data_IF_911530269608
#
_entry.id   IF_911530269608
#
_cell.length_a   1.000
_cell.length_b   1.000
_cell.length_c   1.000
_cell.angle_alpha   90.00
_cell.angle_beta   90.00
_cell.angle_gamma   90.00
#
_symmetry.space_group_name_H-M   'P 1'
#
loop_
_entity.id
_entity.type
_entity.pdbx_description
1 polymer ?
#
# COMPACT_ATOMS: atom_id res chain seq x y z
N UNK A 1 5.87 18.11 -8.55
CA UNK A 1 5.71 17.52 -6.91
C UNK A 1 7.10 16.94 -7.31
N UNK A 2 8.07 17.19 -6.52
CA UNK A 2 9.78 17.12 -7.25
C UNK A 2 10.18 16.11 -6.73
N UNK A 3 9.73 15.80 -4.91
CA UNK A 3 10.26 15.02 -4.19
C UNK A 3 8.73 14.35 -3.47
N UNK A 4 9.41 12.84 -3.44
CA UNK A 4 7.76 12.00 -2.72
C UNK A 4 9.17 10.92 -1.73
N UNK A 5 8.42 10.92 -0.95
CA UNK A 5 8.67 9.53 -0.12
C UNK A 5 7.72 8.78 0.32
N UNK A 6 7.42 6.90 -0.38
CA UNK A 6 7.16 6.24 0.08
C UNK A 6 7.74 5.47 1.39
N UNK A 7 6.69 5.00 2.34
CA UNK A 7 7.18 3.81 3.32
C UNK A 7 6.53 2.61 3.25
N UNK A 8 7.29 1.41 2.60
CA UNK A 8 6.75 -0.01 2.49
C UNK A 8 7.69 -0.87 3.20
N UNK A 9 6.44 -2.20 4.08
CA UNK A 9 6.47 -2.94 4.91
C UNK A 9 6.25 -4.51 4.82
N UNK A 10 6.86 -5.27 4.26
CA UNK A 10 6.51 -6.57 4.41
C UNK A 10 6.01 -7.55 5.54
N UNK A 11 4.80 -8.03 5.64
CA UNK A 11 4.73 -9.06 7.30
C UNK A 11 4.40 -10.14 6.65
N UNK A 12 4.90 -10.90 7.41
CA UNK A 12 4.58 -12.71 7.16
C UNK A 12 4.34 -13.32 8.31
N UNK A 13 3.12 -13.52 8.69
CA UNK A 13 2.65 -14.22 9.57
C UNK A 13 3.23 -15.76 9.81
N UNK A 14 3.51 -15.83 11.06
CA UNK A 14 3.65 -17.51 11.55
C UNK A 14 3.17 -18.62 11.39
N UNK A 15 1.58 -17.85 10.76
CA UNK A 15 0.22 -19.23 10.86
C UNK A 15 -0.59 -19.07 9.40
N UNK A 16 0.12 -17.89 8.34
CA UNK A 16 -0.64 -18.32 7.50
C UNK A 16 0.05 -19.29 6.39
N UNK A 17 -0.23 -20.07 7.21
CA UNK A 17 -0.38 -21.75 6.46
C UNK A 17 -1.58 -21.83 5.67
N UNK A 18 -2.71 -20.65 4.97
CA UNK A 18 -3.52 -20.36 4.70
C UNK A 18 -3.81 -20.52 3.21
N UNK A 19 -3.30 -21.52 2.66
CA UNK A 19 -3.35 -21.76 1.23
C UNK A 19 -4.65 -21.81 0.53
N UNK A 20 -5.51 -22.04 1.00
CA UNK A 20 -7.21 -22.93 -0.11
C UNK A 20 -8.10 -21.63 1.02
N UNK A 21 -8.23 -22.24 2.52
CA UNK A 21 -9.34 -21.93 3.06
C UNK A 21 -9.88 -20.68 3.06
N UNK A 22 -8.83 -19.67 3.71
CA UNK A 22 -9.47 -18.05 3.59
C UNK A 22 -9.78 -17.67 2.14
N UNK A 23 -8.78 -18.18 0.96
CA UNK A 23 -9.43 -17.72 -0.37
C UNK A 23 -10.69 -18.16 -0.94
N UNK A 24 -10.74 -19.36 -0.64
CA UNK A 24 -12.19 -20.16 -0.90
C UNK A 24 -13.35 -19.37 -0.20
N UNK A 25 -13.30 -19.05 0.91
CA UNK A 25 -13.96 -18.29 1.77
C UNK A 25 -14.49 -16.90 1.35
N UNK A 26 -13.34 -16.52 0.98
CA UNK A 26 -13.31 -14.92 0.85
C UNK A 26 -14.11 -15.23 -0.87
N UNK A 27 -13.87 -15.78 -1.49
CA UNK A 27 -14.42 -16.20 -2.91
C UNK A 27 -16.18 -16.08 -2.75
N UNK A 28 -16.06 -17.16 -1.60
CA UNK A 28 -17.61 -17.69 -1.41
C UNK A 28 -18.39 -16.61 -0.57
N UNK A 29 -17.75 -15.39 0.61
CA UNK A 29 -18.34 -14.39 1.00
C UNK A 29 -18.91 -13.53 -0.14
N UNK A 30 -18.41 -13.08 -0.47
CA UNK A 30 -18.45 -12.12 -2.04
C UNK A 30 -19.82 -12.60 -2.31
N UNK A 31 -20.51 -13.92 -3.06
CA UNK A 31 -21.01 -13.88 -4.08
C UNK A 31 -22.29 -14.18 -2.87
N UNK A 32 -22.37 -14.52 -1.77
CA UNK A 32 -23.91 -14.87 -1.20
C UNK A 32 -24.29 -14.53 0.29
N UNK A 33 -25.36 -13.96 0.87
CA UNK A 33 -25.75 -13.99 1.71
C UNK A 33 -25.24 -12.99 3.42
N UNK A 34 -23.88 -13.12 2.67
CA UNK A 34 -23.09 -12.32 3.78
C UNK A 34 -22.79 -10.45 3.40
N UNK A 35 -23.13 -9.91 2.75
CA UNK A 35 -22.54 -8.81 1.96
C UNK A 35 -22.72 -7.89 3.42
N UNK A 36 -23.92 -7.53 3.84
CA UNK A 36 -24.00 -6.82 5.26
C UNK A 36 -23.16 -6.94 5.91
N UNK A 37 -22.36 -7.85 6.30
CA UNK A 37 -21.31 -8.19 7.16
C UNK A 37 -20.06 -7.14 6.47
N UNK A 38 -19.55 -7.17 5.47
CA UNK A 38 -18.52 -6.86 5.01
C UNK A 38 -18.57 -5.16 4.68
N UNK A 39 -19.38 -4.92 4.34
CA UNK A 39 -19.99 -3.26 4.60
C UNK A 39 -20.12 -2.73 6.45
N UNK A 40 -20.31 -3.18 7.05
CA UNK A 40 -20.40 -3.08 8.41
C UNK A 40 -18.68 -2.84 9.25
N UNK A 41 -17.58 -4.23 8.22
CA UNK A 41 -16.94 -4.58 8.72
C UNK A 41 -15.90 -3.27 7.90
N UNK A 42 -16.05 -3.04 7.07
CA UNK A 42 -15.15 -1.76 6.23
C UNK A 42 -15.64 -0.46 7.33
N UNK A 43 -16.53 -0.44 7.44
CA UNK A 43 -16.82 0.89 7.83
C UNK A 43 -15.76 1.05 9.81
N UNK A 44 -16.33 -0.46 10.03
CA UNK A 44 -15.85 -0.56 11.38
C UNK A 44 -13.83 -0.36 11.80
N UNK A 45 -13.69 -0.73 10.78
CA UNK A 45 -12.21 -1.10 10.37
C UNK A 45 -10.98 -0.12 9.71
N UNK A 46 -12.37 1.04 9.13
CA UNK A 46 -11.69 2.48 8.86
C UNK A 46 -11.67 1.99 7.63
N UNK A 47 -11.52 1.21 6.32
CA UNK A 47 -11.15 0.62 5.46
C UNK A 47 -11.98 1.54 4.26
N UNK A 48 -11.50 2.39 3.38
CA UNK A 48 -12.56 3.16 2.09
C UNK A 48 -12.97 1.72 1.35
N UNK A 49 -11.64 0.67 0.60
CA UNK A 49 -12.16 -0.45 0.15
C UNK A 49 -11.41 -1.64 0.38
N UNK A 50 -12.00 -3.20 -0.24
CA UNK A 50 -11.46 -3.98 0.06
C UNK A 50 -11.79 -4.77 -1.86
N UNK A 51 -10.55 -5.24 -2.11
CA UNK A 51 -10.87 -5.41 -3.86
C UNK A 51 -9.64 -7.22 -4.00
N UNK A 52 -10.74 -8.12 -4.44
CA UNK A 52 -10.51 -9.39 -4.63
C UNK A 52 -11.04 -10.17 -5.71
N UNK A 53 -9.91 -10.80 -6.91
CA UNK A 53 -10.84 -11.41 -7.51
C UNK A 53 -11.75 -11.18 -8.80
N UNK A 54 -11.35 -10.06 -8.97
CA UNK A 54 -11.72 -9.21 -9.86
C UNK A 54 -13.63 -8.48 -9.45
N UNK A 55 -13.31 -8.30 -8.13
CA UNK A 55 -14.17 -7.50 -7.56
C UNK A 55 -13.90 -6.66 -6.57
N UNK A 56 -14.48 -5.44 -6.40
CA UNK A 56 -14.41 -3.94 -5.13
C UNK A 56 -15.16 -3.56 -4.65
N UNK A 57 -15.26 -3.77 -3.46
CA UNK A 57 -16.44 -3.89 -2.39
C UNK A 57 -15.77 -2.53 -1.57
N UNK A 58 -16.62 -1.55 -1.55
CA UNK A 58 -16.10 -0.19 -0.67
C UNK A 58 -17.50 -0.54 0.36
N UNK A 59 -17.35 0.59 0.76
CA UNK A 59 -18.75 0.59 2.56
C UNK A 59 -19.90 0.77 2.00
N UNK A 60 -19.87 1.45 0.77
CA UNK A 60 -21.44 1.86 0.00
C UNK A 60 -21.84 0.59 -1.21
N UNK A 61 -20.89 0.19 -2.08
CA UNK A 61 -21.00 -0.27 -3.20
C UNK A 61 -20.30 -1.73 -3.43
N UNK A 62 -20.26 -2.64 -4.55
CA UNK A 62 -19.74 -3.43 -4.54
C UNK A 62 -19.84 -3.62 -6.34
N UNK A 63 -18.45 -3.20 -6.85
CA UNK A 63 -18.40 -3.32 -8.58
C UNK A 63 -18.17 -4.78 -8.72
N UNK A 64 -18.15 -5.30 -10.04
CA UNK A 64 -17.46 -6.31 -11.00
C UNK A 64 -16.51 -5.33 -11.76
N UNK A 65 -15.45 -6.05 -11.60
CA UNK A 65 -14.01 -5.77 -12.53
C UNK A 65 -13.69 -6.34 -13.35
N UNK A 66 -14.05 -6.17 -14.44
CA UNK A 66 -13.00 -7.07 -15.57
C UNK A 66 -12.01 -6.40 -15.95
N UNK A 67 -11.09 -7.41 -16.38
CA UNK A 67 -9.49 -6.57 -17.09
C UNK A 67 -8.83 -7.76 -17.94
N UNK A 68 -8.92 -6.74 -18.68
CA UNK A 68 -7.97 -7.53 -19.92
C UNK A 68 -6.63 -6.88 -20.10
N UNK A 69 -5.64 -7.57 -20.16
CA UNK A 69 -4.15 -6.56 -20.35
C UNK A 69 -4.04 -7.37 -21.90
N UNK A 70 -3.42 -6.42 -23.01
CA UNK A 70 -2.91 -6.47 -23.59
C UNK A 70 -1.28 -6.20 -23.95
N UNK A 71 -0.76 -7.44 -24.18
CA UNK A 71 0.73 -7.87 -23.95
C UNK A 71 1.57 -7.11 -25.08
N UNK A 72 0.41 -6.16 -26.39
CA UNK A 72 1.67 -6.12 -27.79
C UNK A 72 1.90 -4.67 -26.84
N UNK A 73 0.78 -4.26 -26.31
CA UNK A 73 0.78 -2.57 -26.27
C UNK A 73 1.33 -2.29 -24.71
N UNK A 74 1.11 -3.01 -24.14
CA UNK A 74 1.48 -3.22 -22.58
C UNK A 74 0.25 -2.86 -21.98
N UNK A 75 -0.96 -2.37 -22.26
CA UNK A 75 -2.07 -1.63 -21.73
C UNK A 75 -2.78 -2.52 -21.07
N UNK A 76 -3.48 -2.11 -20.06
CA UNK A 76 -4.65 -2.99 -18.96
C UNK A 76 -6.27 -2.21 -19.64
N UNK A 77 -6.87 -2.66 -19.80
CA UNK A 77 -8.17 -2.27 -20.02
C UNK A 77 -8.80 -2.81 -18.93
N UNK A 78 -9.83 -1.85 -18.15
CA UNK A 78 -10.78 -2.44 -16.92
C UNK A 78 -12.20 -1.87 -17.44
N UNK A 79 -12.75 -2.94 -16.75
CA UNK A 79 -14.38 -2.48 -17.41
C UNK A 79 -15.25 -3.18 -16.33
N UNK A 80 -15.93 -1.79 -15.57
CA UNK A 80 -16.66 -1.64 -14.11
C UNK A 80 -18.16 -1.70 -14.56
N UNK A 81 -18.61 -2.72 -13.72
CA UNK A 81 -20.35 -3.90 -14.07
C UNK A 81 -20.64 -3.45 -12.53
N UNK A 82 -21.81 -2.04 -11.87
CA UNK A 82 -21.96 -2.36 -10.58
C UNK A 82 -22.59 -3.09 -10.35
N UNK A 83 -22.72 -3.29 -9.55
CA UNK A 83 -24.04 -4.12 -8.85
C UNK A 83 -24.84 -3.57 -8.49
N UNK A 84 -26.23 -2.82 -8.70
CA UNK A 84 -27.19 -1.83 -7.96
C UNK A 84 -27.85 -2.51 -6.90
N UNK A 85 -27.16 -2.15 -5.78
CA UNK A 85 -27.72 -2.72 -3.87
C UNK A 85 -28.78 -1.65 -3.28
N UNK A 86 -28.75 -0.43 -4.21
CA UNK A 86 -30.22 0.20 -3.62
C UNK A 86 -30.52 1.42 -4.35
N UNK A 87 -31.58 1.28 -4.72
CA UNK A 87 -32.69 2.51 -5.52
C UNK A 87 -31.96 3.50 -6.17
N UNK A 88 -31.65 3.48 -7.34
CA UNK A 88 -32.55 4.27 -8.53
C UNK A 88 -32.19 5.70 -7.96
N UNK A 89 -30.91 6.21 -8.16
CA UNK A 89 -30.53 7.66 -8.10
C UNK A 89 -28.62 7.37 -8.67
N UNK A 90 -28.64 8.24 -9.29
CA UNK A 90 -27.14 8.38 -9.92
C UNK A 90 -26.04 7.82 -9.33
N UNK A 91 -25.58 6.51 -8.88
CA UNK A 91 -24.63 6.30 -7.82
C UNK A 91 -23.89 6.44 -8.82
N UNK A 92 -23.19 7.82 -8.72
CA UNK A 92 -22.10 7.97 -9.53
C UNK A 92 -21.00 7.41 -8.66
N UNK A 93 -20.22 6.30 -9.28
CA UNK A 93 -19.82 5.45 -8.06
C UNK A 93 -18.30 6.43 -7.57
N UNK A 94 -18.04 6.76 -6.79
CA UNK A 94 -16.73 7.34 -6.35
C UNK A 94 -16.00 6.59 -6.59
N UNK A 95 -15.27 6.41 -7.58
CA UNK A 95 -13.85 5.85 -8.01
C UNK A 95 -12.77 6.60 -7.23
N UNK A 96 -12.89 7.56 -5.98
CA UNK A 96 -12.28 8.03 -5.47
C UNK A 96 -11.79 6.99 -4.66
N UNK A 97 -10.18 6.52 -4.48
CA UNK A 97 -8.98 5.21 -4.41
C UNK A 97 -9.21 4.22 -5.01
N UNK A 98 -10.18 4.18 -6.04
CA UNK A 98 -9.91 2.64 -6.92
C UNK A 98 -8.49 3.03 -8.04
N UNK A 99 -7.65 4.15 -8.35
CA UNK A 99 -6.44 4.24 -8.71
C UNK A 99 -5.18 3.53 -8.29
N UNK A 100 -5.52 3.41 -6.52
CA UNK A 100 -4.38 2.54 -6.08
C UNK A 100 -4.60 0.99 -6.58
N UNK A 101 -6.02 0.72 -6.97
CA UNK A 101 -6.30 -0.77 -7.46
C UNK A 101 -5.78 -1.40 -8.79
N UNK A 102 -6.22 -0.04 -9.59
CA UNK A 102 -6.33 -0.07 -11.05
C UNK A 102 -4.51 0.16 -11.59
N UNK A 103 -3.76 1.07 -10.81
CA UNK A 103 -2.81 1.15 -11.00
C UNK A 103 -1.95 0.01 -10.76
N UNK A 104 -1.62 -0.29 -9.81
CA UNK A 104 -1.41 -1.94 -9.21
C UNK A 104 -1.29 -3.36 -9.69
N UNK A 105 -2.81 -3.32 -10.02
CA UNK A 105 -2.39 -3.84 -10.81
C UNK A 105 -2.52 -4.43 -12.45
N UNK A 106 -2.56 -3.30 -13.05
CA UNK A 106 -1.63 -2.61 -14.29
C UNK A 106 -0.35 -2.75 -14.16
N UNK A 107 0.05 -2.20 -13.38
CA UNK A 107 2.40 -2.31 -12.52
C UNK A 107 2.14 -4.35 -12.69
N UNK A 108 1.49 -5.21 -11.66
CA UNK A 108 1.49 -6.39 -11.52
C UNK A 108 1.42 -7.25 -13.09
N UNK A 109 0.30 -6.46 -14.19
CA UNK A 109 0.42 -7.39 -15.55
C UNK A 109 1.88 -6.83 -16.39
N UNK A 110 2.26 -5.89 -16.23
CA UNK A 110 3.25 -5.84 -16.95
C UNK A 110 4.70 -6.11 -16.55
N UNK A 111 4.70 -6.49 -15.10
CA UNK A 111 6.01 -6.44 -14.22
C UNK A 111 6.43 -8.17 -14.12
N UNK A 112 5.26 -8.60 -13.59
CA UNK A 112 5.47 -10.08 -13.32
C UNK A 112 4.43 -10.87 -13.93
N UNK A 113 4.74 -12.14 -13.88
CA UNK A 113 3.72 -13.13 -14.30
C UNK A 113 2.64 -13.72 -12.88
N UNK A 114 1.77 -13.55 -12.82
CA UNK A 114 0.84 -13.86 -12.29
C UNK A 114 0.55 -15.49 -11.44
N UNK A 115 1.14 -16.18 -11.88
CA UNK A 115 1.74 -17.64 -11.69
C UNK A 115 2.21 -18.10 -10.42
N UNK A 116 3.58 -17.26 -10.92
CA UNK A 116 4.49 -17.07 -9.55
C UNK A 116 4.27 -16.04 -8.74
N UNK A 117 3.78 -14.44 -8.99
CA UNK A 117 3.55 -13.50 -8.07
C UNK A 117 2.06 -12.72 -8.48
N UNK A 118 1.21 -13.28 -6.99
CA UNK A 118 -0.48 -13.19 -7.65
C UNK A 118 -0.13 -12.06 -6.43
N UNK A 119 -0.98 -10.79 -6.74
CA UNK A 119 -1.55 -10.09 -5.47
C UNK A 119 -3.06 -10.39 -5.68
N UNK A 120 -3.37 -11.08 -4.29
CA UNK A 120 -5.33 -11.67 -3.62
C UNK A 120 -5.66 -10.94 -3.40
N UNK A 121 -4.98 -9.98 -2.69
CA UNK A 121 -6.03 -9.09 -1.92
C UNK A 121 -5.61 -7.35 -2.21
N UNK A 122 -6.53 -6.46 -2.25
CA UNK A 122 -5.91 -5.46 -2.40
C UNK A 122 -6.79 -4.22 -1.14
N UNK A 123 -6.09 -3.37 -0.24
CA UNK A 123 -7.19 -2.76 0.74
C UNK A 123 -6.64 -1.21 0.29
N UNK A 124 -7.33 -0.23 0.38
CA UNK A 124 -7.15 1.10 1.02
C UNK A 124 -8.31 1.44 2.21
N UNK A 125 -7.32 1.84 3.18
CA UNK A 125 -7.58 2.65 4.29
C UNK A 125 -7.81 4.17 4.34
N UNK A 126 -9.21 4.44 4.87
CA UNK A 126 -9.75 5.88 5.42
C UNK A 126 -7.77 6.39 5.69
N UNK A 127 -8.30 7.77 5.44
CA UNK A 127 -6.66 8.57 5.60
C UNK A 127 -6.60 8.66 7.63
N UNK A 128 -5.63 8.69 8.07
CA UNK A 128 -5.90 8.66 9.52
C UNK A 128 -4.74 9.61 10.31
N UNK A 129 -4.96 10.06 11.06
CA UNK A 129 -3.64 11.25 12.11
C UNK A 129 -2.54 10.24 13.18
N UNK A 130 -1.91 10.81 12.52
CA UNK A 130 -0.62 9.58 13.61
C UNK A 130 0.22 11.23 13.98
N UNK A 131 0.54 11.08 15.82
CA UNK A 131 1.21 12.22 16.60
C UNK A 131 2.79 11.51 16.59
N UNK A 132 4.10 12.27 16.36
CA UNK A 132 5.29 11.83 16.09
C UNK A 132 5.95 12.84 16.75
N UNK A 133 6.74 12.96 17.76
CA UNK A 133 7.68 14.21 18.19
C UNK A 133 6.57 15.54 18.78
N UNK A 134 5.79 15.41 18.96
CA UNK A 134 4.83 17.06 19.11
C UNK A 134 4.21 17.31 17.70
N UNK A 135 4.65 17.03 16.76
CA UNK A 135 3.87 16.53 15.58
C UNK A 135 2.89 15.90 14.51
N UNK A 136 2.17 16.60 13.75
CA UNK A 136 0.98 15.86 13.62
C UNK A 136 0.67 15.55 12.05
N UNK A 137 0.97 14.05 11.80
CA UNK A 137 1.01 13.82 10.33
C UNK A 137 -0.41 13.01 9.70
N UNK A 138 -0.80 13.57 8.44
CA UNK A 138 -1.76 12.28 8.08
C UNK A 138 -0.98 11.46 7.18
N UNK A 139 -1.32 10.30 7.42
CA UNK A 139 -1.14 8.84 6.69
C UNK A 139 -2.44 8.25 5.81
N UNK A 140 -2.40 8.49 4.34
CA UNK A 140 -2.42 7.94 3.03
C UNK A 140 -1.95 6.92 2.79
N UNK A 141 -2.74 5.76 2.90
CA UNK A 141 -1.95 3.82 3.20
C UNK A 141 -2.82 3.53 2.38
N UNK A 142 -2.20 2.44 1.78
CA UNK A 142 -2.87 0.95 0.62
C UNK A 142 -2.26 -0.25 1.23
N UNK A 143 -2.43 -1.11 1.08
CA UNK A 143 -2.05 -2.71 1.70
C UNK A 143 -2.80 -3.75 0.61
N UNK A 144 -1.91 -4.54 0.19
CA UNK A 144 -2.30 -5.56 -0.63
C UNK A 144 -1.27 -6.99 0.28
N UNK A 145 -1.91 -7.95 -0.28
CA UNK A 145 -1.61 -9.53 0.11
C UNK A 145 -1.01 -10.29 -1.36
N UNK A 146 0.40 -10.44 -1.64
CA UNK A 146 1.18 -10.81 -2.68
C UNK A 146 1.68 -12.20 -2.08
N UNK A 147 1.55 -13.55 -2.50
CA UNK A 147 2.22 -14.46 -1.76
C UNK A 147 2.02 -14.86 -0.93
N UNK A 148 1.20 -14.85 0.16
CA UNK A 148 0.87 -14.65 1.36
C UNK A 148 1.56 -14.02 2.18
N UNK A 149 1.97 -12.86 1.88
CA UNK A 149 3.17 -11.66 2.87
C UNK A 149 1.83 -10.30 2.71
N UNK A 150 1.96 -9.51 3.48
CA UNK A 150 1.23 -8.46 3.59
C UNK A 150 1.97 -7.62 2.92
N UNK A 151 1.76 -6.74 2.20
CA UNK A 151 2.45 -5.16 1.99
C UNK A 151 1.90 -4.38 2.58
N UNK A 152 2.67 -3.39 3.51
CA UNK A 152 1.89 -2.17 4.04
C UNK A 152 2.76 -0.68 2.97
N UNK A 153 1.41 -0.07 2.96
CA UNK A 153 2.63 0.74 2.17
C UNK A 153 1.46 2.48 2.34
N UNK A 154 2.69 3.30 2.53
CA UNK A 154 2.54 5.00 3.14
C UNK A 154 2.64 5.89 2.80
N UNK A 155 2.53 6.98 2.56
CA UNK A 155 2.71 8.57 2.16
C UNK A 155 2.26 9.30 3.93
N UNK A 156 3.64 9.57 4.13
CA UNK A 156 3.15 10.69 5.07
C UNK A 156 3.00 12.12 4.69
N UNK A 157 1.90 12.84 4.64
CA UNK A 157 1.76 14.37 5.03
C UNK A 157 1.59 15.02 6.20
N UNK A 158 2.42 16.35 6.15
CA UNK A 158 2.18 16.88 7.05
C UNK A 158 1.27 18.05 7.27
N UNK A 159 0.42 17.40 8.27
CA UNK A 159 -0.98 18.01 8.37
C UNK A 159 -1.30 19.48 8.01
N UNK A 160 0.41 19.93 9.31
CA UNK A 160 -0.07 21.97 9.35
C UNK A 160 0.30 22.14 7.91
N UNK A 161 0.66 21.49 7.18
CA UNK A 161 1.54 22.36 5.84
C UNK A 161 0.54 21.94 4.65
N UNK A 162 -0.16 20.74 4.41
CA UNK A 162 -0.51 19.82 3.61
C UNK A 162 0.28 19.52 2.27
N UNK A 163 2.00 19.09 2.78
CA UNK A 163 3.00 19.01 1.80
C UNK A 163 3.31 17.63 2.33
N UNK A 164 3.67 16.56 1.20
CA UNK A 164 4.40 15.47 1.58
C UNK A 164 5.46 15.82 1.81
N UNK A 165 6.49 14.31 2.84
CA UNK A 165 7.70 14.13 2.99
C UNK A 165 8.81 14.17 1.49
N UNK A 166 9.66 14.94 1.87
CA UNK A 166 10.76 15.14 0.80
C UNK A 166 11.92 13.87 1.17
N UNK A 167 13.13 14.10 0.18
CA UNK A 167 14.08 13.29 0.31
C UNK A 167 14.60 14.09 1.77
N UNK A 168 14.41 15.51 2.23
CA UNK A 168 15.06 15.90 3.23
C UNK A 168 14.30 15.03 4.82
N UNK A 169 13.51 15.21 4.25
CA UNK A 169 12.56 14.79 5.71
C UNK A 169 12.70 13.59 5.85
N UNK A 170 13.09 12.39 4.79
CA UNK A 170 13.08 10.88 5.23
C UNK A 170 14.82 10.66 5.40
N UNK A 171 15.82 11.55 5.60
CA UNK A 171 17.14 11.40 5.90
C UNK A 171 17.52 11.42 7.54
N UNK A 172 18.47 10.15 7.59
CA UNK A 172 18.81 9.35 9.01
C UNK A 172 18.28 8.25 9.23
N UNK A 173 18.59 7.68 10.10
CA UNK A 173 17.99 6.83 10.85
C UNK A 173 16.72 6.96 11.88
N UNK A 174 17.09 8.29 12.63
CA UNK A 174 16.30 8.60 13.19
C UNK A 174 15.06 9.33 12.49
N UNK A 175 14.97 9.39 11.56
CA UNK A 175 13.69 10.16 10.51
C UNK A 175 13.04 8.56 9.53
N UNK A 176 13.60 7.21 10.04
CA UNK A 176 12.71 6.33 9.25
C UNK A 176 11.55 6.02 10.12
N UNK A 177 10.53 6.72 9.03
CA UNK A 177 8.68 6.58 9.56
C UNK A 177 8.43 5.36 9.84
N UNK A 178 9.29 4.46 9.18
CA UNK A 178 8.78 2.68 9.02
C UNK A 178 8.44 2.31 10.71
N UNK A 179 9.94 2.73 11.49
CA UNK A 179 10.89 2.27 12.78
C UNK A 179 9.88 2.97 14.16
N UNK A 180 9.87 4.40 13.47
CA UNK A 180 9.10 5.49 14.46
C UNK A 180 8.09 4.97 15.23
N UNK A 181 7.84 5.10 16.94
CA UNK A 181 7.01 4.63 17.61
C UNK A 181 6.24 6.14 17.53
N UNK A 182 4.58 5.69 17.38
CA UNK A 182 3.22 6.57 16.78
C UNK A 182 3.13 7.29 18.53
N UNK A 183 3.23 7.89 19.05
CA UNK A 183 2.40 8.73 20.84
C UNK A 183 1.24 7.84 20.60
N UNK A 184 0.16 8.61 19.46
CA UNK A 184 -1.79 8.06 19.64
C UNK A 184 -1.71 8.28 17.99
N UNK A 185 -2.61 7.60 17.35
CA UNK A 185 -3.25 8.04 15.91
C UNK A 185 -5.14 7.91 16.24
N UNK A 186 -5.56 8.44 15.10
CA UNK A 186 -7.14 8.91 15.15
C UNK A 186 -7.34 8.98 13.72
N UNK A 187 -8.76 7.85 13.13
CA UNK A 187 -9.03 8.07 11.73
C UNK A 187 -10.02 9.07 12.15
N UNK A 188 -10.26 10.12 10.82
CA UNK A 188 -11.21 11.33 10.69
C UNK A 188 -12.67 11.02 11.77
N UNK A 189 -13.06 9.91 11.36
CA UNK A 189 -14.39 9.92 11.66
C UNK A 189 -14.17 9.32 13.06
N UNK A 190 -13.41 9.64 13.77
CA UNK A 190 -13.48 8.95 15.56
C UNK A 190 -13.21 10.22 16.27
N UNK A 191 -14.30 10.55 17.06
CA UNK A 191 -13.80 11.70 18.22
C UNK A 191 -12.84 12.08 18.99
N UNK A 192 -11.93 11.00 19.53
CA UNK A 192 -10.95 11.05 20.09
C UNK A 192 -9.49 9.90 19.32
N UNK A 193 -8.64 10.54 20.03
CA UNK A 193 -7.61 9.81 19.63
C UNK A 193 -7.06 8.93 20.40
N UNK A 194 -6.62 7.77 19.76
CA UNK A 194 -6.13 6.28 20.25
C UNK A 194 -4.90 6.36 21.03
N UNK A 195 -4.21 6.84 22.52
CA UNK A 195 -3.15 6.38 22.76
C UNK A 195 -2.39 5.40 22.22
N UNK A 196 -1.08 4.67 22.00
CA UNK A 196 -0.38 3.74 21.35
C UNK A 196 1.38 3.98 21.42
N UNK A 197 1.80 2.97 21.52
CA UNK A 197 3.15 2.99 21.38
C UNK A 197 3.74 1.97 19.61
N UNK A 198 3.17 2.03 18.85
CA UNK A 198 2.84 0.90 17.70
C UNK A 198 3.70 1.96 16.64
N UNK A 199 4.11 1.39 15.41
CA UNK A 199 4.54 2.12 14.21
C UNK A 199 3.75 2.05 13.29
N UNK A 200 3.99 3.03 12.06
CA UNK A 200 2.49 3.65 11.80
C UNK A 200 2.33 2.02 10.21
N UNK A 201 3.06 1.77 10.28
CA UNK A 201 3.17 0.22 9.47
C UNK A 201 2.30 -0.70 10.50
N UNK A 202 2.55 -1.11 11.60
CA UNK A 202 1.97 -1.99 12.63
C UNK A 202 0.11 -1.39 13.10
N UNK A 203 -0.17 0.01 12.76
CA UNK A 203 -1.20 0.49 12.78
C UNK A 203 -1.90 0.04 11.58
N UNK A 204 -1.84 0.28 10.62
CA UNK A 204 -1.95 -0.66 9.51
C UNK A 204 -2.10 -2.02 8.93
N UNK A 205 -1.20 -2.58 9.49
CA UNK A 205 -1.08 -4.27 9.53
C UNK A 205 -2.63 -4.52 10.82
N UNK A 206 -2.18 -4.20 11.86
CA UNK A 206 -3.49 -4.79 12.47
C UNK A 206 -4.73 -4.14 12.50
N UNK A 207 -4.72 -2.94 11.82
CA UNK A 207 -6.10 -2.96 11.01
C UNK A 207 -6.85 -3.97 10.01
N UNK A 208 -5.53 -4.06 9.43
CA UNK A 208 -6.45 -4.90 7.94
C UNK A 208 -6.67 -6.69 8.99
N UNK A 209 -5.30 -7.29 9.85
CA UNK A 209 -5.57 -8.29 10.74
C UNK A 209 -7.01 -8.35 11.31
N UNK A 210 -7.15 -7.45 12.08
CA UNK A 210 -8.42 -7.72 12.94
C UNK A 210 -9.63 -7.91 11.34
N UNK A 211 -9.97 -6.84 10.65
CA UNK A 211 -10.61 -7.04 9.62
C UNK A 211 -10.99 -8.45 8.79
N UNK A 212 -9.67 -8.82 8.61
CA UNK A 212 -9.60 -10.42 7.97
C UNK A 212 -10.37 -10.87 9.22
N UNK A 213 -9.73 -11.00 10.48
CA UNK A 213 -9.74 -11.87 11.36
C UNK A 213 -11.51 -12.09 11.86
N UNK A 214 -12.20 -11.19 11.33
CA UNK A 214 -13.70 -10.96 12.30
C UNK A 214 -14.74 -11.56 10.22
N UNK A 215 -13.88 -10.93 9.44
CA UNK A 215 -14.39 -11.63 7.91
C UNK A 215 -14.15 -13.03 8.03
N UNK A 216 -13.34 -13.69 8.43
CA UNK A 216 -13.56 -14.78 8.65
C UNK A 216 -13.41 -15.57 9.72
N UNK A 217 -14.76 -14.85 10.50
CA UNK A 217 -15.46 -15.68 11.92
C UNK A 217 -14.65 -15.89 13.03
N UNK A 218 -13.57 -14.69 12.53
CA UNK A 218 -12.59 -15.16 13.77
C UNK A 218 -12.01 -16.05 13.75
N UNK A 219 -11.85 -17.05 12.78
CA UNK A 219 -10.95 -18.24 12.91
C UNK A 219 -9.15 -18.18 12.76
N UNK A 220 -9.06 -16.81 12.03
CA UNK A 220 -7.47 -17.30 11.82
C UNK A 220 -7.17 -15.55 12.34
N UNK A 221 -5.88 -15.39 13.79
CA UNK A 221 -5.20 -14.29 14.12
C UNK A 221 -3.91 -14.85 14.24
N UNK A 222 -2.95 -13.90 13.78
CA UNK A 222 -1.85 -13.88 13.51
C UNK A 222 -1.72 -14.02 15.29
N UNK A 223 -0.60 -14.88 15.58
CA UNK A 223 0.02 -14.99 16.91
C UNK A 223 1.42 -14.20 16.76
N UNK A 224 2.06 -14.00 15.81
CA UNK A 224 3.19 -13.43 15.35
C UNK A 224 3.38 -12.68 14.25
N UNK A 225 4.58 -12.11 13.83
CA UNK A 225 4.83 -11.95 12.22
C UNK A 225 6.19 -11.40 12.80
N UNK A 226 7.00 -11.74 11.18
CA UNK A 226 8.31 -11.54 10.83
C UNK A 226 7.61 -10.06 10.50
N UNK A 227 9.32 -8.98 9.73
CA UNK A 227 8.99 -8.27 9.52
C UNK A 227 9.98 -7.37 8.88
N UNK A 228 10.20 -6.61 7.41
CA UNK A 228 11.36 -5.76 7.22
C UNK A 228 10.42 -5.13 6.38
N UNK A 229 11.29 -3.49 6.31
CA UNK A 229 10.84 -2.46 5.47
C UNK A 229 11.88 -1.75 4.48
N UNK A 230 11.24 -0.91 4.22
CA UNK A 230 11.69 -0.14 2.71
C UNK A 230 11.59 1.22 3.22
N UNK A 231 12.50 1.98 2.37
CA UNK A 231 12.00 3.71 2.46
C UNK A 231 12.54 3.95 0.87
N UNK A 232 11.65 4.61 0.25
CA UNK A 232 11.51 4.03 -0.96
C UNK A 232 11.39 5.94 -1.40
N UNK A 233 12.15 6.11 -1.77
CA UNK A 233 12.94 7.98 -1.92
C UNK A 233 12.59 8.45 -3.92
N UNK A 234 11.91 9.00 -4.05
CA UNK A 234 11.56 9.83 -5.46
C UNK A 234 11.98 10.84 -5.81
N UNK A 235 13.12 11.41 -6.06
CA UNK A 235 13.97 12.61 -5.86
C UNK A 235 14.68 12.82 -7.37
N UNK A 236 14.49 14.39 -8.53
CA UNK A 236 15.25 14.43 -9.69
C UNK A 236 16.44 15.25 -9.21
N UNK A 237 16.27 15.65 -7.90
CA UNK A 237 17.29 16.23 -6.98
C UNK A 237 18.68 16.02 -6.47
N UNK A 238 18.77 14.53 -6.56
CA UNK A 238 19.73 14.13 -5.37
C UNK A 238 20.93 14.29 -6.85
N UNK A 239 21.89 15.13 -6.59
CA UNK A 239 23.54 15.08 -7.27
C UNK A 239 24.31 13.68 -7.14
N UNK A 240 24.20 13.26 -5.61
CA UNK A 240 24.88 11.86 -5.88
C UNK A 240 24.40 10.92 -4.85
N UNK A 241 24.10 9.91 -5.58
CA UNK A 241 23.03 8.40 -5.21
C UNK A 241 23.51 7.70 -4.04
N UNK A 242 24.76 7.56 -4.16
CA UNK A 242 25.52 6.88 -3.56
C UNK A 242 25.83 7.75 -1.82
N UNK A 243 26.41 9.16 -1.76
CA UNK A 243 26.26 9.69 -0.76
C UNK A 243 24.81 10.00 -0.17
N UNK A 244 23.75 9.81 -0.87
CA UNK A 244 22.47 10.18 -0.04
C UNK A 244 22.39 8.68 0.60
N UNK A 245 22.38 7.92 -0.23
CA UNK A 245 22.42 6.51 0.70
C UNK A 245 22.73 6.48 1.86
N UNK A 246 24.39 6.38 2.02
CA UNK A 246 24.84 6.72 3.53
C UNK A 246 24.31 7.39 4.28
N UNK A 247 23.52 8.92 3.85
CA UNK A 247 22.84 9.73 4.60
C UNK A 247 21.34 9.08 5.27
N UNK A 248 21.02 8.32 4.25
CA UNK A 248 19.33 8.25 4.16
C UNK A 248 19.25 7.04 5.42
N UNK A 249 20.28 5.62 5.47
CA UNK A 249 20.75 4.99 6.07
C UNK A 249 21.70 5.25 7.07
N UNK A 250 21.99 5.87 7.53
CA UNK A 250 22.99 6.36 8.11
C UNK A 250 24.45 5.11 8.48
N UNK A 251 25.14 4.85 7.29
CA UNK A 251 26.30 4.39 7.01
C UNK A 251 27.50 5.05 6.23
N UNK A 252 28.72 4.52 6.42
CA UNK A 252 29.94 5.43 5.79
C UNK A 252 29.99 4.80 4.34
N UNK A 253 29.41 4.11 3.45
CA UNK A 253 29.73 3.51 2.83
C UNK A 253 28.71 2.73 2.38
N UNK A 254 28.16 2.53 0.65
CA UNK A 254 26.86 1.55 0.73
C UNK A 254 27.90 -0.07 0.97
N UNK A 255 26.70 -0.92 1.13
CA UNK A 255 26.66 -2.79 1.53
C UNK A 255 27.31 -2.92 -0.11
N UNK A 256 26.99 -2.71 -0.77
CA UNK A 256 27.20 -3.07 -2.81
C UNK A 256 27.17 -1.82 -3.82
N UNK A 257 27.21 -2.42 -4.94
CA UNK A 257 27.46 -1.01 -5.82
C UNK A 257 26.37 -0.51 -6.17
N UNK A 258 26.44 0.74 -5.92
CA UNK A 258 24.86 1.40 -6.25
C UNK A 258 25.22 1.58 -7.85
N UNK A 259 23.98 1.24 -7.95
CA UNK A 259 23.96 1.10 -9.64
C UNK A 259 22.76 1.37 -10.15
N UNK A 260 22.61 2.15 -11.47
CA UNK A 260 21.00 1.68 -12.11
C UNK A 260 20.85 0.74 -12.58
N UNK A 261 19.44 -0.12 -12.16
CA UNK A 261 18.97 -1.55 -12.25
C UNK A 261 17.58 -1.78 -13.56
N UNK A 262 17.50 -0.03 -13.65
CA UNK A 262 16.12 0.32 -14.23
C UNK A 262 16.47 -0.43 -16.01
N UNK A 263 15.54 -1.15 -17.04
CA UNK A 263 16.14 -1.55 -18.01
C UNK A 263 14.86 -0.55 -19.22
N UNK A 264 14.19 0.34 -18.32
CA UNK A 264 13.80 1.52 -19.41
C UNK A 264 14.22 2.88 -19.10
N UNK A 265 13.95 3.61 -20.10
CA UNK A 265 14.59 5.28 -20.03
C UNK A 265 14.09 6.15 -19.41
N UNK A 266 12.96 5.65 -18.74
CA UNK A 266 11.55 6.49 -18.15
C UNK A 266 12.17 6.88 -16.69
N UNK A 267 12.74 6.36 -15.90
CA UNK A 267 13.36 6.64 -14.62
C UNK A 267 14.88 5.30 -14.42
N UNK A 268 14.71 6.05 -13.74
CA UNK A 268 16.73 5.38 -12.85
C UNK A 268 16.55 4.50 -11.74
N UNK A 269 16.69 3.52 -11.46
CA UNK A 269 16.20 2.49 -9.90
C UNK A 269 17.60 2.07 -9.73
N UNK A 270 17.74 2.95 -8.03
CA UNK A 270 18.86 2.09 -7.38
C UNK A 270 18.42 1.98 -6.18
N UNK A 271 18.46 0.00 -6.23
CA UNK A 271 18.05 -0.39 -4.91
C UNK A 271 19.34 -0.41 -3.72
N UNK A 272 18.78 -0.32 -2.49
CA UNK A 272 19.68 -1.05 -1.94
C UNK A 272 18.63 -1.64 -0.14
N UNK A 273 19.45 -2.12 0.69
CA UNK A 273 19.09 -3.15 1.35
C UNK A 273 18.43 -2.08 2.54
N UNK A 274 16.89 -1.92 2.85
CA UNK A 274 16.46 -1.22 3.68
C UNK A 274 16.29 0.21 3.03
N UNK A 275 16.57 0.42 1.63
CA UNK A 275 15.76 1.47 1.02
C UNK A 275 16.27 1.79 -0.21
N UNK A 276 15.52 2.17 -1.29
CA UNK A 276 15.93 2.56 -2.73
C UNK A 276 15.38 3.94 -2.77
N UNK A 277 16.09 4.35 -4.31
CA UNK A 277 16.29 5.87 -4.85
C UNK A 277 15.87 5.89 -6.24
N UNK A 278 14.90 6.43 -6.78
CA UNK A 278 14.26 6.43 -8.11
C UNK A 278 14.42 8.45 -8.67
N UNK A 279 15.10 8.02 -9.62
CA UNK A 279 15.79 9.26 -10.02
C UNK A 279 15.34 9.90 -11.52
N UNK A 280 15.55 10.46 -12.21
CA UNK A 280 15.56 11.11 -13.72
C UNK A 280 14.01 10.48 -14.58
N UNK A 281 12.88 10.47 -13.31
CA UNK A 281 11.67 10.16 -14.26
C UNK A 281 11.00 11.78 -14.62
N UNK A 282 9.77 11.53 -15.48
CA UNK A 282 9.15 12.67 -15.65
C UNK A 282 8.03 13.05 -14.18
N UNK A 283 7.80 14.25 -13.51
CA UNK A 283 7.21 14.35 -12.55
C UNK A 283 5.46 14.14 -12.80
N UNK A 284 5.41 15.01 -14.60
CA UNK A 284 4.18 14.60 -14.79
C UNK A 284 3.26 13.06 -14.99
N UNK A 285 4.30 12.45 -15.10
CA UNK A 285 4.11 11.03 -15.53
C UNK A 285 4.18 9.95 -14.22
N UNK A 286 4.40 10.59 -12.71
CA UNK A 286 4.48 9.64 -11.70
C UNK A 286 4.39 8.33 -11.23
N UNK A 287 2.78 8.44 -11.80
CA UNK A 287 1.81 7.35 -11.39
C UNK A 287 2.53 5.92 -12.10
N UNK A 288 3.23 6.50 -13.62
CA UNK A 288 3.86 5.13 -14.77
C UNK A 288 5.02 4.52 -13.46
N UNK A 289 5.27 5.07 -13.11
CA UNK A 289 6.61 4.96 -12.15
C UNK A 289 6.76 4.40 -10.65
N UNK A 290 5.43 5.12 -10.34
CA UNK A 290 5.14 4.73 -8.52
C UNK A 290 5.03 3.45 -8.86
N UNK A 291 4.02 2.91 -9.16
CA UNK A 291 2.95 1.82 -9.29
C UNK A 291 4.03 0.73 -9.52
N UNK A 292 4.74 0.22 -11.02
CA UNK A 292 5.93 -0.21 -11.29
C UNK A 292 7.06 -0.46 -10.08
N UNK A 293 7.25 0.57 -9.03
CA UNK A 293 8.64 0.52 -8.58
C UNK A 293 7.61 -0.02 -6.90
N UNK A 294 6.54 -0.14 -6.76
CA UNK A 294 6.07 -0.70 -5.46
C UNK A 294 6.22 -1.90 -5.78
N UNK A 295 5.93 -2.45 -6.85
CA UNK A 295 5.92 -4.00 -7.34
C UNK A 295 7.99 -4.55 -7.09
N UNK A 296 8.22 -4.09 -7.71
CA UNK A 296 10.18 -4.16 -7.73
C UNK A 296 10.27 -4.04 -6.14
N UNK A 297 9.89 -3.17 -5.39
CA UNK A 297 10.48 -3.31 -3.78
C UNK A 297 9.55 -4.51 -3.37
N UNK A 298 8.35 -5.24 -3.76
CA UNK A 298 7.96 -5.85 -3.07
C UNK A 298 8.65 -7.32 -3.36
N UNK A 299 9.20 -7.30 -4.55
CA UNK A 299 9.51 -8.69 -5.22
C UNK A 299 10.95 -8.22 -4.28
N UNK A 300 11.77 -7.25 -3.93
CA UNK A 300 12.98 -7.30 -3.04
C UNK A 300 12.61 -7.64 -1.78
N UNK A 301 11.72 -7.06 -0.86
CA UNK A 301 11.23 -7.72 0.23
C UNK A 301 10.88 -8.91 0.52
#
# INVERSE_FOLDING_TARGET
>A
MDDNVLFISAYNSDHYKMQNWILRNIRQLFPSSREKNIHSLLKKYHLSFVASDGFLTSVDEKIKIETHYDYMHQKTTFSFNPKSTNNGKDAMFSLKGSGFYINLQHAQSVLIDDQYFKIQFIVWLSPFLVWINDRMYQIDSGAFMMNHVWFTIFEIIDYKTGKTLTKDDACSKVKNYNLLPVEKYQFFDEQQPVDTDLKISEIIYNTISGFTWELTNKRFRSEGYSFVHNTVVFSNHIENISDYFCKLINIKAPVSSVKDISTVETYEYYPQDGCSVISHFDSNEFNTVLYPVIILETLKL
#
